data_IF_654169411257
#
_entry.id   IF_654169411257
#
_cell.length_a   1.000
_cell.length_b   1.000
_cell.length_c   1.000
_cell.angle_alpha   90.00
_cell.angle_beta   90.00
_cell.angle_gamma   90.00
#
_symmetry.space_group_name_H-M   'P 1'
#
loop_
_entity.id
_entity.type
_entity.pdbx_description
1 polymer ?
#
# COMPACT_ATOMS: atom_id res chain seq x y z
N UNK A 1 -8.60 17.07 -3.24
CA UNK A 1 -8.28 15.87 -2.16
C UNK A 1 -6.90 16.33 -2.02
N UNK A 2 -5.83 16.52 -2.19
CA UNK A 2 -4.97 16.70 -1.75
C UNK A 2 -4.36 18.16 -1.18
N UNK A 3 -3.61 18.09 0.10
CA UNK A 3 -3.26 18.70 0.48
C UNK A 3 -1.81 18.85 0.94
N UNK A 4 -0.92 20.10 1.01
CA UNK A 4 0.36 20.14 0.56
C UNK A 4 0.99 18.94 1.72
N UNK A 5 0.39 18.86 2.80
CA UNK A 5 1.53 17.96 3.68
C UNK A 5 1.33 16.51 3.51
N UNK A 6 0.18 15.77 3.01
CA UNK A 6 -0.35 15.01 2.61
C UNK A 6 0.51 14.43 1.16
N UNK A 7 0.74 15.44 0.46
CA UNK A 7 1.81 15.18 -0.70
C UNK A 7 2.98 14.83 -0.95
N UNK A 8 3.86 15.54 0.35
CA UNK A 8 4.46 15.34 0.81
C UNK A 8 4.83 13.71 1.42
N UNK A 9 3.81 13.74 2.54
CA UNK A 9 3.67 12.36 3.01
C UNK A 9 3.27 11.31 1.96
N UNK A 10 2.94 11.26 1.24
CA UNK A 10 2.73 10.37 -0.46
C UNK A 10 4.03 10.27 -0.76
N UNK A 11 5.06 11.14 -1.26
CA UNK A 11 6.23 11.41 -2.01
C UNK A 11 6.96 10.04 -0.77
N UNK A 12 6.99 10.91 0.54
CA UNK A 12 8.21 10.11 1.49
C UNK A 12 7.62 8.77 1.34
N UNK A 13 6.20 8.15 1.84
CA UNK A 13 5.66 7.19 2.19
C UNK A 13 6.31 6.09 0.25
N UNK A 14 6.13 6.82 -0.55
CA UNK A 14 6.34 6.10 -1.80
C UNK A 14 8.10 5.69 -2.23
N UNK A 15 8.87 6.74 -1.88
CA UNK A 15 10.10 6.55 -1.76
C UNK A 15 10.38 4.94 -0.70
N UNK A 16 9.78 4.51 0.36
CA UNK A 16 10.07 4.11 1.64
C UNK A 16 9.20 2.31 1.04
N UNK A 17 8.13 2.51 0.38
CA UNK A 17 7.46 1.53 -0.33
C UNK A 17 8.46 1.26 -1.16
N UNK A 18 8.62 2.14 -2.43
CA UNK A 18 9.33 1.63 -3.47
C UNK A 18 10.55 0.34 -3.01
N UNK A 19 11.41 1.49 -1.91
CA UNK A 19 12.81 0.38 -1.62
C UNK A 19 12.05 -0.87 -0.91
N UNK A 20 11.24 -0.74 0.26
CA UNK A 20 10.95 -1.76 0.43
C UNK A 20 10.45 -3.15 0.22
N UNK A 21 9.55 -2.73 -0.73
CA UNK A 21 9.08 -3.88 -1.97
C UNK A 21 10.07 -4.35 -2.97
N UNK A 22 10.75 -3.84 -3.17
CA UNK A 22 12.07 -3.91 -4.23
C UNK A 22 13.06 -5.15 -3.00
N UNK A 23 13.12 -5.20 -1.89
CA UNK A 23 14.15 -5.39 -0.85
C UNK A 23 13.45 -6.58 -0.48
N UNK A 24 11.52 -6.07 -0.64
CA UNK A 24 11.06 -7.89 0.54
C UNK A 24 10.77 -9.03 -1.12
N UNK A 25 10.71 -8.53 -2.17
CA UNK A 25 10.20 -9.05 -3.51
C UNK A 25 11.63 -9.28 -4.13
N UNK A 26 12.83 -9.06 -3.91
CA UNK A 26 13.85 -9.74 -4.48
C UNK A 26 15.02 -9.71 -3.79
N UNK A 27 15.06 -9.66 -2.46
CA UNK A 27 16.51 -9.33 -1.72
C UNK A 27 15.76 -10.57 -0.47
N UNK A 28 14.38 -10.57 0.14
CA UNK A 28 14.12 -11.15 1.42
C UNK A 28 13.76 -12.76 0.51
N UNK A 29 12.47 -12.57 -0.16
CA UNK A 29 12.12 -13.37 -0.81
C UNK A 29 12.90 -14.33 -2.18
N UNK A 30 13.23 -15.34 -1.70
CA UNK A 30 13.90 -16.42 -2.43
C UNK A 30 13.08 -17.58 -2.47
N UNK A 31 14.16 -18.89 -2.95
CA UNK A 31 13.91 -20.19 -3.24
C UNK A 31 13.94 -20.98 -2.29
N UNK A 32 14.84 -20.61 -0.49
CA UNK A 32 14.52 -21.08 0.35
C UNK A 32 13.25 -20.33 1.17
N UNK A 33 13.37 -19.14 1.01
CA UNK A 33 11.93 -18.94 1.96
C UNK A 33 10.89 -19.27 1.22
N UNK A 34 10.62 -19.02 0.25
CA UNK A 34 9.53 -19.82 -0.39
C UNK A 34 9.29 -21.72 0.07
N UNK A 35 10.45 -22.24 -0.51
CA UNK A 35 10.38 -23.62 -0.10
C UNK A 35 9.85 -23.87 1.46
N UNK A 36 10.69 -23.54 2.15
CA UNK A 36 10.62 -23.07 3.44
C UNK A 36 9.08 -22.98 3.94
N UNK A 37 7.98 -21.83 3.26
CA UNK A 37 6.64 -21.73 3.11
C UNK A 37 6.45 -22.71 2.97
N UNK A 38 6.25 -23.06 1.65
CA UNK A 38 5.26 -24.50 1.52
C UNK A 38 5.58 -25.93 2.08
N UNK A 39 6.71 -26.02 2.69
CA UNK A 39 6.85 -27.35 4.03
C UNK A 39 6.00 -27.15 4.91
N UNK A 40 6.18 -25.66 5.67
CA UNK A 40 5.18 -25.26 6.50
C UNK A 40 3.60 -25.59 6.45
N UNK A 41 3.44 -24.87 5.04
CA UNK A 41 2.01 -25.37 4.63
C UNK A 41 1.60 -26.40 3.88
N UNK A 42 2.42 -27.71 4.72
CA UNK A 42 2.03 -29.27 4.05
C UNK A 42 2.06 -29.44 3.02
N UNK A 43 2.83 -28.35 1.64
CA UNK A 43 2.88 -28.87 0.28
C UNK A 43 4.45 -29.42 -0.02
N UNK A 44 4.47 -29.90 -1.11
CA UNK A 44 5.88 -30.35 -1.89
C UNK A 44 5.75 -30.37 -3.28
N UNK A 45 6.17 -29.47 -3.83
CA UNK A 45 6.02 -28.59 -4.94
C UNK A 45 6.89 -27.46 -5.17
N UNK A 46 7.91 -27.50 -6.51
CA UNK A 46 8.79 -26.08 -7.01
C UNK A 46 8.54 -25.23 -6.50
N UNK A 47 9.36 -24.33 -6.15
CA UNK A 47 8.72 -23.00 -5.79
C UNK A 47 8.99 -21.66 -6.72
N UNK A 48 10.09 -22.31 -7.94
CA UNK A 48 10.45 -21.44 -9.06
C UNK A 48 9.64 -20.70 -9.88
N UNK A 49 8.18 -21.13 -10.03
CA UNK A 49 6.84 -20.38 -10.98
C UNK A 49 6.36 -19.57 -10.36
N UNK A 50 6.50 -20.11 -9.01
CA UNK A 50 5.70 -19.06 -7.81
C UNK A 50 6.58 -17.44 -7.54
N UNK A 51 7.83 -18.20 -7.26
CA UNK A 51 8.61 -17.04 -7.15
C UNK A 51 9.03 -16.20 -8.66
N UNK A 52 8.69 -16.52 -9.43
CA UNK A 52 8.70 -15.68 -10.91
C UNK A 52 7.65 -14.98 -10.70
N UNK A 53 6.36 -15.68 -10.28
CA UNK A 53 4.76 -14.25 -10.30
C UNK A 53 4.72 -13.34 -9.42
N UNK A 54 5.73 -13.78 -8.19
CA UNK A 54 5.66 -13.28 -6.81
C UNK A 54 6.69 -11.78 -7.52
N UNK A 55 7.89 -12.56 -8.08
CA UNK A 55 8.77 -11.42 -8.72
C UNK A 55 8.16 -10.02 -9.61
N UNK A 56 7.15 -11.23 -10.31
CA UNK A 56 6.47 -9.81 -11.64
C UNK A 56 5.29 -9.25 -10.64
N UNK A 57 4.97 -9.37 -10.35
CA UNK A 57 4.03 -8.59 -9.04
C UNK A 57 4.50 -7.61 -8.33
N UNK A 58 5.82 -8.20 -7.55
CA UNK A 58 6.51 -6.90 -7.16
C UNK A 58 7.35 -5.74 -7.74
N UNK A 59 7.37 -6.14 -9.27
CA UNK A 59 8.15 -5.30 -10.25
C UNK A 59 7.05 -4.15 -10.25
N UNK A 60 5.66 -4.68 -10.40
CA UNK A 60 4.92 -3.90 -10.94
C UNK A 60 4.39 -2.97 -9.69
N UNK A 61 4.48 -3.61 -8.01
CA UNK A 61 4.10 -2.95 -7.67
C UNK A 61 5.72 -1.96 -7.18
N UNK A 62 6.41 -1.83 -7.18
CA UNK A 62 7.90 -1.01 -7.08
C UNK A 62 7.63 -0.08 -8.28
N UNK A 63 7.16 -0.30 -9.76
CA UNK A 63 6.78 1.04 -10.59
C UNK A 63 5.71 1.94 -9.98
N UNK A 64 4.74 1.16 -9.47
CA UNK A 64 3.61 1.57 -9.15
C UNK A 64 3.33 2.52 -7.51
N UNK A 65 4.37 2.36 -7.26
CA UNK A 65 4.70 3.24 -5.84
C UNK A 65 5.36 4.45 -6.17
N UNK A 66 6.37 4.07 -6.89
CA UNK A 66 7.30 5.20 -7.59
C UNK A 66 6.68 6.23 -8.09
N UNK A 67 5.55 5.96 -8.60
CA UNK A 67 4.45 7.26 -9.71
C UNK A 67 3.94 7.94 -8.50
N UNK A 68 4.32 7.77 -7.16
CA UNK A 68 3.25 8.65 -6.10
C UNK A 68 4.72 9.86 -5.97
N UNK A 69 5.72 9.35 -6.57
CA UNK A 69 6.58 10.83 -6.36
C UNK A 69 6.22 11.35 -7.47
N UNK A 70 5.27 11.98 -8.06
CA UNK A 70 4.91 13.09 -9.17
C UNK A 70 3.82 13.35 -8.22
N UNK A 71 3.29 13.03 -6.69
CA UNK A 71 2.40 13.59 -5.75
C UNK A 71 2.42 15.08 -5.70
N UNK A 72 3.60 15.43 -6.04
CA UNK A 72 3.91 17.34 -5.98
C UNK A 72 3.72 17.56 -7.20
N UNK A 73 3.66 17.27 -8.38
CA UNK A 73 2.94 18.12 -9.59
C UNK A 73 1.62 17.63 -10.35
N UNK A 74 1.15 16.26 -9.75
CA UNK A 74 0.04 15.41 -10.67
C UNK A 74 -1.16 16.55 -10.06
N UNK A 75 -2.49 16.30 -10.72
CA UNK A 75 -3.79 16.25 -10.59
C UNK A 75 -4.21 15.28 -9.38
N UNK A 76 -5.57 15.25 -9.63
CA UNK A 76 -6.52 14.58 -8.74
C UNK A 76 -6.49 13.17 -9.38
N UNK A 77 -6.61 13.22 -10.44
CA UNK A 77 -6.60 11.36 -11.25
C UNK A 77 -5.00 10.58 -10.54
N UNK A 78 -4.12 11.39 -10.30
CA UNK A 78 -3.12 10.88 -9.43
C UNK A 78 -3.31 10.27 -8.19
N UNK A 79 -3.79 11.20 -7.50
CA UNK A 79 -4.61 10.78 -6.02
C UNK A 79 -5.38 9.21 -5.75
N UNK A 80 -6.34 9.06 -6.79
CA UNK A 80 -6.51 7.73 -7.02
C UNK A 80 -5.96 6.48 -7.44
N UNK A 81 -4.92 6.98 -8.31
CA UNK A 81 -4.03 5.95 -8.92
C UNK A 81 -2.79 5.51 -7.38
N UNK A 82 -2.77 6.25 -6.64
CA UNK A 82 -2.09 6.24 -5.49
C UNK A 82 -2.29 5.66 -4.44
N UNK A 83 -4.35 6.20 -4.54
CA UNK A 83 -4.70 5.33 -2.98
C UNK A 83 -5.10 3.57 -3.79
N UNK A 84 -5.45 3.00 -5.32
CA UNK A 84 -5.48 2.54 -5.65
C UNK A 84 -4.71 1.20 -5.65
N UNK A 85 -3.09 1.49 -5.50
CA UNK A 85 -2.13 1.22 -5.72
C UNK A 85 -1.74 0.77 -3.89
N UNK A 86 -2.11 1.54 -3.19
CA UNK A 86 -1.59 1.48 -1.89
C UNK A 86 -3.17 0.22 -1.11
N UNK A 87 -3.93 0.52 -1.80
CA UNK A 87 -5.10 -0.66 -1.16
C UNK A 87 -4.23 -1.73 -1.52
N UNK A 88 -4.31 -1.98 -2.95
CA UNK A 88 -3.72 -3.67 -3.51
C UNK A 88 -2.42 -3.92 -2.31
N UNK A 89 -1.71 -3.01 -2.20
CA UNK A 89 -0.38 -3.36 -1.20
C UNK A 89 -0.82 -3.64 0.42
N UNK A 90 -1.64 -2.84 0.33
CA UNK A 90 -2.37 -3.08 2.06
C UNK A 90 -3.12 -4.20 2.26
N UNK A 91 -3.72 -4.91 0.92
CA UNK A 91 -4.10 -6.36 1.20
C UNK A 91 -3.39 -7.22 0.92
N UNK A 92 -1.89 -7.24 1.01
CA UNK A 92 -1.10 -8.17 1.56
C UNK A 92 -1.08 -8.45 3.52
N UNK A 93 -1.37 -7.32 3.75
CA UNK A 93 -1.48 -7.58 5.54
C UNK A 93 -2.76 -9.03 5.56
N UNK A 94 -3.67 -9.00 4.66
CA UNK A 94 -4.86 -9.73 4.97
C UNK A 94 -4.51 -11.29 4.35
N UNK A 95 -3.80 -11.41 3.17
CA UNK A 95 -3.50 -11.94 2.03
C UNK A 95 -2.14 -13.14 2.16
N UNK A 96 -0.98 -11.85 2.14
CA UNK A 96 0.01 -13.03 2.68
C UNK A 96 0.28 -14.30 3.76
N UNK A 97 -0.02 -15.04 3.75
CA UNK A 97 0.34 -16.69 4.54
C UNK A 97 1.51 -15.99 5.63
N UNK A 98 0.58 -16.63 6.50
CA UNK A 98 1.54 -16.09 8.12
C UNK A 98 2.55 -17.28 8.07
N UNK A 99 2.65 -18.40 7.51
CA UNK A 99 4.17 -19.42 7.09
C UNK A 99 4.96 -18.82 6.53
N UNK A 100 4.42 -17.03 5.76
CA UNK A 100 5.81 -16.85 4.73
C UNK A 100 6.73 -15.35 5.39
N UNK A 101 6.00 -15.43 6.64
CA UNK A 101 6.33 -14.48 7.61
C UNK A 101 7.22 -14.84 8.40
N UNK A 102 6.50 -16.77 9.15
CA UNK A 102 7.37 -17.89 9.57
C UNK A 102 8.84 -17.95 8.68
N UNK A 103 8.57 -18.86 7.73
CA UNK A 103 10.00 -18.72 7.08
C UNK A 103 11.14 -17.40 6.82
N UNK A 104 10.33 -16.06 6.62
CA UNK A 104 11.42 -15.11 6.56
C UNK A 104 11.83 -14.68 7.89
N UNK A 105 11.33 -14.92 8.86
CA UNK A 105 11.55 -14.85 9.85
C UNK A 105 13.16 -16.08 10.68
N UNK A 106 12.62 -17.30 10.24
CA UNK A 106 12.83 -18.22 10.48
C UNK A 106 14.95 -18.20 9.94
N UNK A 107 14.82 -17.30 8.40
CA UNK A 107 15.88 -17.19 7.56
C UNK A 107 16.76 -15.69 7.81
N UNK A 108 15.77 -14.87 7.86
CA UNK A 108 16.40 -13.86 8.26
C UNK A 108 16.34 -13.16 9.61
N UNK A 109 15.38 -13.62 10.72
CA UNK A 109 15.30 -12.81 11.34
C UNK A 109 14.38 -12.01 11.41
N UNK A 110 13.80 -11.12 12.36
CA UNK A 110 13.03 -10.07 12.13
C UNK A 110 13.72 -9.38 11.31
N UNK A 111 14.46 -8.77 10.84
CA UNK A 111 14.82 -7.94 9.46
C UNK A 111 14.17 -8.19 8.35
N UNK A 112 13.57 -10.33 8.15
CA UNK A 112 12.93 -10.56 6.61
C UNK A 112 11.67 -10.44 6.53
N UNK A 113 11.12 -10.17 8.01
CA UNK A 113 9.79 -9.37 7.56
C UNK A 113 9.34 -8.31 7.94
N UNK A 114 10.48 -6.98 8.24
CA UNK A 114 10.56 -5.77 8.31
C UNK A 114 10.06 -4.86 7.24
N UNK A 115 10.82 -5.38 5.69
CA UNK A 115 10.39 -4.81 4.49
C UNK A 115 8.60 -4.65 4.08
N UNK A 116 7.85 -6.23 4.17
CA UNK A 116 6.59 -6.34 4.06
C UNK A 116 5.51 -5.31 5.83
N UNK A 117 6.13 -5.81 6.67
CA UNK A 117 5.72 -5.25 7.86
C UNK A 117 5.50 -3.13 7.64
N UNK A 118 6.53 -2.51 6.92
CA UNK A 118 6.64 -1.14 6.60
C UNK A 118 5.32 -1.35 5.24
N UNK A 119 5.65 -1.87 4.47
CA UNK A 119 5.10 -1.55 3.14
C UNK A 119 3.58 -1.84 3.20
N UNK A 120 3.14 -2.55 3.70
CA UNK A 120 1.99 -3.28 3.84
C UNK A 120 1.27 -2.93 4.81
N UNK A 121 1.81 -2.53 6.14
CA UNK A 121 1.27 -2.11 7.22
C UNK A 121 1.10 -0.26 6.99
N UNK A 122 2.52 0.30 6.39
CA UNK A 122 2.63 1.42 6.02
C UNK A 122 1.30 2.08 4.96
N UNK A 123 1.61 1.04 3.75
CA UNK A 123 0.47 1.51 2.95
C UNK A 123 -1.36 1.38 3.41
N UNK A 124 -1.54 0.36 4.47
CA UNK A 124 -2.81 0.35 5.24
C UNK A 124 -2.98 1.66 5.57
N UNK A 125 -2.18 2.04 6.74
CA UNK A 125 -2.22 3.70 7.26
C UNK A 125 -2.75 4.72 5.83
N UNK A 126 -1.72 4.58 5.50
CA UNK A 126 -1.59 5.81 4.05
C UNK A 126 -3.56 5.90 3.30
N UNK A 127 -3.18 4.60 2.80
CA UNK A 127 -5.05 4.57 2.91
C UNK A 127 -6.09 5.21 3.60
N UNK A 128 -5.85 4.92 4.69
CA UNK A 128 -6.69 5.18 5.85
C UNK A 128 -6.91 6.76 5.58
N UNK A 129 -5.41 7.26 5.78
CA UNK A 129 -5.63 8.59 5.69
C UNK A 129 -5.81 9.28 4.97
N UNK A 130 -6.13 8.65 3.59
CA UNK A 130 -6.02 9.14 1.97
C UNK A 130 -7.71 9.50 2.24
N UNK A 131 -8.49 7.71 2.51
CA UNK A 131 -9.91 7.84 2.40
C UNK A 131 -10.02 9.02 3.81
N UNK A 132 -10.01 8.69 4.92
CA UNK A 132 -10.64 10.20 5.85
C UNK A 132 -10.12 11.84 5.29
N UNK A 133 -9.37 11.65 3.99
CA UNK A 133 -9.32 13.56 3.47
C UNK A 133 -10.37 13.24 2.67
N UNK A 134 -11.08 11.91 1.62
CA UNK A 134 -12.41 12.09 1.03
C UNK A 134 -13.13 12.05 1.33
N UNK A 135 -13.66 11.82 2.82
CA UNK A 135 -14.55 11.64 3.56
C UNK A 135 -14.50 13.48 4.07
N UNK A 136 -13.51 14.00 4.87
CA UNK A 136 -13.69 15.60 5.39
C UNK A 136 -13.73 16.56 4.09
N UNK A 137 -13.42 16.07 2.45
CA UNK A 137 -14.02 16.90 1.44
C UNK A 137 -15.31 16.67 1.38
N UNK A 138 -15.95 15.64 1.34
CA UNK A 138 -17.57 15.02 1.32
C UNK A 138 -18.13 15.94 2.39
N UNK A 139 -18.00 15.46 3.70
CA UNK A 139 -18.76 16.35 4.70
C UNK A 139 -18.90 18.14 4.36
N UNK A 140 -16.95 18.16 4.28
CA UNK A 140 -17.59 19.67 4.09
C UNK A 140 -18.53 20.20 3.27
N UNK A 141 -18.64 19.90 1.53
CA UNK A 141 -19.34 20.27 0.90
C UNK A 141 -20.88 19.61 1.25
N UNK A 142 -21.40 18.91 2.40
CA UNK A 142 -22.75 18.75 2.40
C UNK A 142 -23.08 20.02 3.16
N UNK A 143 -22.15 20.26 4.51
CA UNK A 143 -22.47 20.86 5.05
C UNK A 143 -22.64 22.40 4.74
N UNK A 144 -21.75 23.59 3.96
CA UNK A 144 -22.04 24.21 3.19
C UNK A 144 -22.90 24.24 2.26
N UNK A 145 -23.37 23.25 1.75
CA UNK A 145 -25.08 23.13 0.91
C UNK A 145 -26.15 22.98 1.76
N UNK A 146 -26.01 23.00 3.23
CA UNK A 146 -27.44 22.66 3.94
C UNK A 146 -26.84 24.29 4.93
N UNK A 147 -26.35 24.53 4.72
CA UNK A 147 -26.18 26.51 5.28
C UNK A 147 -26.77 27.32 4.40
N UNK A 148 -26.62 27.09 2.89
CA UNK A 148 -27.10 27.66 1.73
C UNK A 148 -28.63 27.88 1.67
N UNK A 149 -29.07 26.11 1.88
CA UNK A 149 -30.28 26.64 1.94
C UNK A 149 -30.92 26.87 3.46
N UNK A 150 -30.65 26.66 4.41
CA UNK A 150 -31.36 27.54 5.47
C UNK A 150 -31.39 29.18 5.15
N UNK A 151 -30.50 29.28 4.68
CA UNK A 151 -30.29 30.81 4.46
C UNK A 151 -31.31 31.59 3.41
N UNK A 152 -31.69 30.89 2.68
CA UNK A 152 -32.45 30.52 1.67
C UNK A 152 -34.33 31.04 2.20
N UNK A 153 -34.48 30.40 3.07
CA UNK A 153 -35.92 31.31 3.73
C UNK A 153 -36.58 32.66 2.75
N UNK A 154 -37.42 33.03 1.85
CA UNK A 154 -37.66 34.11 1.92
C UNK A 154 -38.39 34.67 3.26
N UNK A 155 -38.10 35.56 3.49
CA UNK A 155 -39.10 36.10 4.93
C UNK A 155 -40.52 36.44 3.75
N UNK A 156 -41.45 35.92 4.14
CA UNK A 156 -42.93 36.50 4.01
C UNK A 156 -43.86 36.69 5.46
#
# INVERSE_FOLDING_TARGET
MWTRSLRIWVVVCSIVFTIGTALHGFVVIDEQVLARTMELAGASADPSGFLTGFRVVGAVFVVANALGLLALRAGNWLFWVVLAVNAGQAAGVGIVPFEMFEAASETYGWVGVLPSVVTDGGALILVLVMLGRVLAVVQQRWSARGTVVASGQPGQ
#
